data_IF_235911173548
#
_entry.id   IF_235911173548
#
_cell.length_a   1.000
_cell.length_b   1.000
_cell.length_c   1.000
_cell.angle_alpha   90.00
_cell.angle_beta   90.00
_cell.angle_gamma   90.00
#
_symmetry.space_group_name_H-M   'P 1'
#
loop_
_entity.id
_entity.type
_entity.pdbx_description
1 polymer ?
#
# COMPACT_ATOMS: atom_id res chain seq x y z
N UNK A 1 27.68 1.40 12.38
CA UNK A 1 26.33 1.60 11.27
C UNK A 1 26.50 2.83 10.22
N UNK A 2 27.17 2.84 9.22
CA UNK A 2 26.99 3.87 8.33
C UNK A 2 25.60 4.16 7.79
N UNK A 3 24.91 4.86 8.18
CA UNK A 3 24.34 5.50 7.50
C UNK A 3 24.36 6.45 6.20
N UNK A 4 23.42 5.40 5.13
CA UNK A 4 24.21 5.88 3.70
C UNK A 4 23.31 6.88 3.41
N UNK A 5 23.90 8.05 3.02
CA UNK A 5 23.43 9.93 2.88
C UNK A 5 22.26 9.69 2.03
N UNK A 6 21.31 9.89 2.17
CA UNK A 6 19.70 10.15 1.60
C UNK A 6 20.28 10.15 0.20
N UNK A 7 21.41 11.28 -0.24
CA UNK A 7 21.55 11.63 -1.46
C UNK A 7 22.05 10.58 -2.41
N UNK A 8 22.57 9.91 -1.74
CA UNK A 8 23.23 8.43 -2.37
C UNK A 8 21.94 7.39 -2.54
N UNK A 9 21.40 7.47 -1.46
CA UNK A 9 19.92 6.50 -1.78
C UNK A 9 18.98 6.98 -3.24
N UNK A 10 18.83 8.46 -2.96
CA UNK A 10 18.04 9.04 -4.01
C UNK A 10 18.51 9.02 -5.01
N UNK A 11 19.88 8.86 -5.05
CA UNK A 11 21.10 9.02 -7.01
C UNK A 11 20.74 7.10 -7.28
N UNK A 12 21.14 6.30 -6.55
CA UNK A 12 20.46 4.86 -6.55
C UNK A 12 19.35 4.53 -7.08
N UNK A 13 18.39 5.48 -6.51
CA UNK A 13 16.95 5.09 -6.72
C UNK A 13 16.14 6.01 -8.58
N UNK A 14 17.11 6.84 -8.64
CA UNK A 14 17.12 7.41 -9.33
C UNK A 14 17.41 6.83 -11.14
N UNK A 15 18.57 5.48 -10.52
CA UNK A 15 18.72 4.56 -11.50
C UNK A 15 18.35 3.04 -11.56
N UNK A 16 16.87 3.27 -11.15
CA UNK A 16 16.52 1.75 -11.09
C UNK A 16 15.51 2.39 -12.36
N UNK A 17 15.47 1.92 -13.63
CA UNK A 17 14.29 1.81 -14.39
C UNK A 17 13.32 1.87 -13.74
N UNK A 18 12.40 2.83 -14.43
CA UNK A 18 11.12 3.13 -14.01
C UNK A 18 10.40 2.38 -14.99
N UNK A 19 10.20 0.86 -14.43
CA UNK A 19 9.26 0.18 -14.65
C UNK A 19 7.92 -0.11 -14.88
N UNK A 20 7.21 -0.13 -15.54
CA UNK A 20 5.75 -0.20 -15.27
C UNK A 20 5.38 -1.58 -14.95
N UNK A 21 4.08 -1.83 -13.54
CA UNK A 21 3.91 -3.44 -13.42
C UNK A 21 3.17 -3.77 -14.23
N UNK A 22 3.05 -5.07 -14.47
CA UNK A 22 1.76 -4.80 -15.86
C UNK A 22 0.48 -5.44 -15.35
N UNK A 23 -0.47 -5.03 -16.14
CA UNK A 23 -1.53 -5.36 -15.59
C UNK A 23 -2.05 -6.63 -14.89
N UNK A 24 -1.82 -7.66 -14.88
CA UNK A 24 -1.55 -9.24 -14.65
C UNK A 24 -0.63 -9.02 -13.24
N UNK A 25 0.24 -8.37 -12.75
CA UNK A 25 1.17 -8.18 -11.65
C UNK A 25 0.67 -7.55 -10.69
N UNK A 26 -0.28 -5.92 -11.30
CA UNK A 26 -1.46 -5.41 -10.60
C UNK A 26 -2.46 -6.02 -9.74
N UNK A 27 -2.85 -6.79 -10.82
CA UNK A 27 -4.05 -7.84 -10.71
C UNK A 27 -3.30 -9.06 -9.59
N UNK A 28 -2.79 -9.84 -9.59
CA UNK A 28 -2.07 -10.75 -8.75
C UNK A 28 -1.74 -9.74 -7.15
N UNK A 29 -1.09 -9.03 -7.09
CA UNK A 29 -0.89 -8.26 -6.30
C UNK A 29 -2.21 -7.17 -5.34
N UNK A 30 -3.54 -7.45 -6.11
CA UNK A 30 -4.29 -6.83 -5.56
C UNK A 30 -5.64 -8.13 -4.88
N UNK A 31 -4.88 -9.40 -5.75
CA UNK A 31 -5.66 -10.18 -5.52
C UNK A 31 -4.82 -10.90 -3.99
N UNK A 32 -3.65 -10.85 -4.01
CA UNK A 32 -2.91 -11.15 -2.74
C UNK A 32 -3.19 -10.36 -1.48
N UNK A 33 -3.67 -9.17 -1.57
CA UNK A 33 -4.18 -8.34 -0.94
C UNK A 33 -5.77 -8.67 -0.27
N UNK A 34 -6.10 -8.78 -1.21
CA UNK A 34 -7.70 -9.32 -1.16
C UNK A 34 -7.71 -10.44 -0.03
N UNK A 35 -6.89 -11.64 -0.55
CA UNK A 35 -7.19 -12.98 -0.03
C UNK A 35 -6.58 -12.41 1.45
N UNK A 36 -5.82 -12.04 1.84
CA UNK A 36 -5.22 -11.68 2.76
C UNK A 36 -6.18 -11.23 4.10
N UNK A 37 -6.89 -9.99 3.45
CA UNK A 37 -8.31 -9.30 3.68
C UNK A 37 -9.19 -10.22 4.29
N UNK A 38 -9.34 -11.37 3.37
CA UNK A 38 -10.02 -12.31 3.88
C UNK A 38 -9.95 -13.37 4.74
N UNK A 39 -8.55 -13.75 4.51
CA UNK A 39 -8.06 -14.25 5.83
C UNK A 39 -8.03 -14.12 7.21
N UNK A 40 -7.68 -12.44 7.16
CA UNK A 40 -7.50 -11.63 8.53
C UNK A 40 -9.09 -11.65 9.26
N UNK A 41 -9.98 -11.13 8.00
CA UNK A 41 -11.35 -11.49 8.82
C UNK A 41 -11.80 -12.73 8.97
N UNK A 42 -11.57 -13.81 8.35
CA UNK A 42 -12.24 -15.35 9.46
C UNK A 42 -11.12 -15.45 10.56
N UNK A 43 -9.61 -15.08 10.62
CA UNK A 43 -9.15 -14.69 11.75
C UNK A 43 -9.77 -13.87 12.98
N UNK A 44 -10.13 -13.21 12.60
CA UNK A 44 -10.95 -11.99 13.55
C UNK A 44 -12.24 -12.56 14.33
N UNK A 45 -13.27 -13.62 13.53
CA UNK A 45 -14.17 -14.26 13.57
C UNK A 45 -13.55 -15.28 14.02
N UNK A 46 -12.73 -16.04 13.67
CA UNK A 46 -12.46 -17.27 14.68
C UNK A 46 -12.23 -16.92 16.02
N UNK A 47 -11.24 -15.76 16.56
CA UNK A 47 -10.78 -15.43 17.91
C UNK A 47 -12.06 -14.87 18.34
N UNK A 48 -12.64 -14.35 17.93
CA UNK A 48 -14.25 -14.09 18.70
C UNK A 48 -14.87 -14.62 19.21
N UNK A 49 -15.01 -16.16 18.61
CA UNK A 49 -15.91 -17.13 18.56
C UNK A 49 -14.99 -17.98 19.23
N UNK A 50 -13.68 -17.99 19.85
CA UNK A 50 -12.91 -19.02 20.70
C UNK A 50 -12.99 -18.32 21.83
N UNK A 51 -13.03 -16.83 21.65
CA UNK A 51 -13.02 -15.69 23.15
C UNK A 51 -14.33 -16.37 23.57
N UNK A 52 -15.70 -16.39 23.05
CA UNK A 52 -16.99 -16.79 23.53
C UNK A 52 -16.75 -17.71 23.87
N UNK A 53 -16.13 -18.85 23.42
CA UNK A 53 -16.93 -20.39 23.99
C UNK A 53 -15.88 -20.71 25.21
N UNK A 54 -14.74 -19.68 25.13
CA UNK A 54 -13.64 -19.90 26.45
C UNK A 54 -14.34 -19.86 27.85
N UNK A 55 -15.05 -18.50 27.61
CA UNK A 55 -15.80 -17.26 28.55
C UNK A 55 -17.44 -18.21 28.89
N UNK A 56 -17.69 -18.56 27.90
CA UNK A 56 -19.17 -19.98 27.94
C UNK A 56 -18.47 -21.24 28.89
N UNK A 57 -17.51 -21.53 28.72
CA UNK A 57 -17.22 -23.01 29.13
C UNK A 57 -16.53 -22.51 30.79
N UNK A 58 -16.14 -21.18 31.00
CA UNK A 58 -15.47 -20.91 32.30
C UNK A 58 -16.06 -21.35 33.55
N UNK A 59 -17.69 -21.63 33.78
CA UNK A 59 -18.41 -22.31 34.48
C UNK A 59 -17.99 -23.31 35.06
N UNK A 60 -18.18 -24.27 34.38
CA UNK A 60 -17.42 -25.80 33.97
C UNK A 60 -16.62 -26.06 34.54
N UNK A 61 -15.41 -25.19 34.61
CA UNK A 61 -13.99 -25.13 34.68
C UNK A 61 -13.34 -25.15 36.40
N UNK A 62 -12.39 -25.69 36.95
CA UNK A 62 -11.69 -25.64 38.07
C UNK A 62 -11.58 -24.99 38.42
N UNK A 63 -11.79 -23.31 37.68
CA UNK A 63 -11.08 -22.22 38.16
C UNK A 63 -12.22 -21.47 39.70
N UNK A 64 -11.46 -21.37 41.00
CA UNK A 64 -12.83 -21.17 41.75
C UNK A 64 -13.00 -19.49 41.73
N UNK A 65 -14.26 -20.16 42.16
CA UNK A 65 -15.65 -18.90 42.04
C UNK A 65 -15.36 -17.54 42.47
N UNK A 66 -13.99 -17.49 43.13
CA UNK A 66 -13.31 -15.50 43.53
C UNK A 66 -12.34 -15.35 42.20
N UNK A 67 -12.20 -16.01 41.47
CA UNK A 67 -11.11 -15.90 40.38
C UNK A 67 -12.00 -15.93 39.28
N UNK A 68 -12.64 -16.26 39.11
CA UNK A 68 -14.04 -16.84 37.49
C UNK A 68 -13.95 -15.00 36.76
N UNK A 69 -14.50 -13.78 37.58
CA UNK A 69 -14.40 -12.79 37.25
C UNK A 69 -13.58 -12.32 36.47
N UNK A 70 -12.30 -12.31 37.60
CA UNK A 70 -11.22 -11.62 37.32
C UNK A 70 -10.36 -12.46 35.32
N UNK A 71 -10.22 -13.66 35.76
CA UNK A 71 -10.30 -14.60 34.78
C UNK A 71 -11.32 -14.12 32.90
N UNK A 72 -12.43 -14.04 33.47
CA UNK A 72 -13.35 -13.92 32.10
C UNK A 72 -12.79 -11.78 31.90
N UNK A 73 -12.63 -11.10 32.82
CA UNK A 73 -11.95 -9.84 32.55
C UNK A 73 -11.01 -9.75 31.36
N UNK A 74 -9.75 -10.71 31.98
CA UNK A 74 -8.97 -10.51 31.46
C UNK A 74 -9.18 -11.38 30.38
N UNK A 75 -9.61 -12.50 29.82
CA UNK A 75 -9.79 -12.87 29.09
C UNK A 75 -10.59 -12.27 27.77
N UNK A 76 -11.44 -11.20 28.03
CA UNK A 76 -12.85 -10.64 27.66
C UNK A 76 -11.34 -9.12 26.79
N UNK A 77 -10.50 -8.63 27.40
CA UNK A 77 -9.64 -7.51 27.21
C UNK A 77 -8.71 -8.19 26.28
N UNK A 78 -8.40 -9.47 26.85
CA UNK A 78 -6.91 -10.31 25.54
C UNK A 78 -8.15 -10.42 23.74
N UNK A 79 -8.85 -10.83 24.20
CA UNK A 79 -10.02 -11.09 23.09
C UNK A 79 -10.16 -9.79 22.17
N UNK A 80 -10.52 -8.54 23.18
CA UNK A 80 -10.96 -7.98 22.23
C UNK A 80 -9.61 -6.47 21.76
N UNK A 81 -9.00 -6.62 22.26
CA UNK A 81 -7.43 -6.36 21.69
C UNK A 81 -6.58 -6.58 21.12
N UNK A 82 -7.00 -8.00 20.81
CA UNK A 82 -6.22 -9.01 19.55
C UNK A 82 -7.09 -9.04 18.28
N UNK A 83 -8.39 -8.74 18.31
CA UNK A 83 -9.36 -8.58 17.69
C UNK A 83 -9.21 -7.17 16.51
N UNK A 84 -9.07 -6.06 17.84
CA UNK A 84 -9.02 -5.00 17.21
C UNK A 84 -8.01 -4.64 16.65
N UNK A 85 -6.70 -5.26 16.81
CA UNK A 85 -5.03 -5.31 16.14
C UNK A 85 -5.37 -5.75 14.75
N UNK A 86 -6.19 -7.09 14.74
CA UNK A 86 -6.68 -7.34 13.59
C UNK A 86 -7.55 -6.69 12.62
N UNK A 87 -8.03 -5.83 13.23
CA UNK A 87 -8.89 -4.93 12.21
C UNK A 87 -8.50 -3.99 12.08
N UNK A 88 -7.63 -3.45 12.47
CA UNK A 88 -6.23 -2.21 12.52
C UNK A 88 -5.37 -2.69 10.95
N UNK A 89 -4.63 -3.62 11.09
CA UNK A 89 -3.78 -4.61 9.79
C UNK A 89 -4.72 -4.32 8.74
N UNK A 90 -6.27 -4.88 8.50
CA UNK A 90 -6.69 -4.84 7.60
C UNK A 90 -7.42 -3.60 6.75
N UNK A 91 -7.95 -2.22 8.16
CA UNK A 91 -8.24 -1.27 7.65
C UNK A 91 -6.54 -0.90 7.18
N UNK A 92 -5.30 -0.86 7.33
CA UNK A 92 -4.61 -0.16 6.72
C UNK A 92 -4.06 -1.50 5.05
N UNK A 93 -4.31 -2.39 5.05
CA UNK A 93 -4.28 -3.55 3.98
C UNK A 93 -5.38 -3.00 2.96
N UNK A 94 -6.62 -2.42 3.80
CA UNK A 94 -7.72 -1.69 2.70
C UNK A 94 -7.51 -0.50 2.13
N UNK A 95 -6.60 0.26 3.10
CA UNK A 95 -5.97 1.70 2.66
C UNK A 95 -5.00 1.40 1.12
N UNK A 96 -4.38 0.55 1.68
CA UNK A 96 -3.27 -0.28 0.77
C UNK A 96 -4.22 -0.89 -1.05
N UNK A 97 -5.62 -0.96 -0.82
CA UNK A 97 -6.04 -1.29 -2.25
C UNK A 97 -6.07 -0.04 -3.38
N UNK A 98 -6.03 1.03 -2.49
CA UNK A 98 -6.94 2.25 -2.99
C UNK A 98 -5.54 2.71 -4.02
N UNK A 99 -4.55 2.13 -3.78
CA UNK A 99 -3.01 2.57 -4.48
C UNK A 99 -3.55 1.27 -6.44
N UNK A 100 -4.25 0.91 -6.08
CA UNK A 100 -4.43 0.21 -7.28
C UNK A 100 -5.81 0.76 -7.53
N UNK A 101 -6.73 1.98 -7.72
CA UNK A 101 -7.57 2.03 -8.13
C UNK A 101 -6.84 3.05 -9.68
N UNK A 102 -7.28 3.20 -10.88
CA UNK A 102 -7.08 3.46 -11.65
C UNK A 102 -7.48 5.34 -11.65
N UNK A 103 -6.59 5.91 -12.38
CA UNK A 103 -6.37 7.31 -11.87
C UNK A 103 -7.48 7.99 -13.43
N UNK A 104 -8.09 8.82 -12.62
CA UNK A 104 -9.06 9.54 -13.76
C UNK A 104 -8.23 10.31 -14.66
N UNK A 105 -9.14 10.75 -15.76
CA UNK A 105 -8.46 11.29 -17.16
C UNK A 105 -8.25 12.16 -17.39
N UNK A 106 -7.87 13.18 -16.44
CA UNK A 106 -7.88 14.58 -16.03
C UNK A 106 -6.17 14.80 -15.58
N UNK A 107 -6.16 13.53 -14.32
CA UNK A 107 -4.86 13.53 -13.87
C UNK A 107 -4.05 12.55 -15.04
N UNK A 108 -3.97 11.80 -15.55
CA UNK A 108 -3.27 10.98 -17.05
C UNK A 108 -3.21 12.20 -17.42
N UNK A 109 -3.41 12.87 -18.35
CA UNK A 109 -2.61 14.43 -18.88
C UNK A 109 -1.40 14.90 -18.40
N UNK A 110 -2.09 14.75 -17.18
CA UNK A 110 -0.77 15.33 -15.87
C UNK A 110 0.18 14.82 -15.70
N UNK A 111 0.08 13.57 -15.91
CA UNK A 111 0.91 12.36 -15.85
C UNK A 111 1.83 12.58 -16.61
N UNK A 112 1.40 12.06 -18.07
CA UNK A 112 1.95 11.53 -18.88
C UNK A 112 2.90 13.16 -19.24
N UNK A 113 2.43 14.25 -19.23
CA UNK A 113 3.46 15.85 -19.37
C UNK A 113 4.41 15.38 -18.31
N UNK A 114 4.29 14.85 -16.93
CA UNK A 114 5.20 14.45 -15.92
C UNK A 114 6.30 13.37 -16.74
N UNK A 115 6.10 12.34 -17.24
CA UNK A 115 6.63 11.52 -17.73
C UNK A 115 8.19 12.00 -18.87
N UNK A 116 6.91 12.66 -19.95
CA UNK A 116 7.61 13.29 -20.78
C UNK A 116 9.21 14.22 -20.27
N UNK A 117 9.51 14.68 -19.19
CA UNK A 117 10.48 15.57 -18.53
C UNK A 117 11.56 13.90 -18.23
N UNK A 118 10.97 12.81 -17.76
CA UNK A 118 11.72 11.50 -17.71
C UNK A 118 12.49 10.84 -18.45
N UNK A 119 13.93 10.70 -18.88
CA UNK A 119 14.34 9.76 -20.02
C UNK A 119 13.62 8.71 -20.03
N UNK A 120 13.27 8.07 -19.59
CA UNK A 120 12.60 6.68 -19.10
C UNK A 120 11.07 7.09 -19.57
N UNK A 121 10.75 7.90 -19.69
CA UNK A 121 9.01 8.19 -19.93
C UNK A 121 8.57 8.01 -21.01
N UNK A 122 9.20 7.78 -21.93
CA UNK A 122 8.76 7.11 -23.49
C UNK A 122 8.16 5.57 -23.51
N UNK A 123 9.21 4.86 -22.72
CA UNK A 123 9.51 3.73 -22.60
C UNK A 123 8.27 2.92 -21.46
N UNK A 124 8.23 3.90 -20.51
CA UNK A 124 7.12 3.63 -19.52
C UNK A 124 5.57 3.78 -20.34
N UNK A 125 5.20 4.84 -21.36
CA UNK A 125 4.20 5.02 -21.93
C UNK A 125 4.26 4.41 -23.07
N UNK A 126 4.76 4.15 -23.34
CA UNK A 126 5.19 2.70 -24.56
C UNK A 126 4.98 1.22 -23.84
N UNK A 127 5.73 0.61 -22.83
CA UNK A 127 5.00 0.04 -21.75
C UNK A 127 3.24 -0.41 -21.37
N UNK A 128 2.60 0.87 -21.01
CA UNK A 128 1.38 0.98 -20.61
C UNK A 128 0.36 0.95 -21.90
N UNK A 129 1.08 1.35 -23.25
CA UNK A 129 0.33 1.09 -24.24
C UNK A 129 0.36 -0.13 -24.52
N UNK A 130 1.20 -1.03 -24.72
CA UNK A 130 1.44 -2.09 -24.97
C UNK A 130 0.93 -3.19 -24.21
N UNK A 131 0.08 -3.07 -22.67
CA UNK A 131 -0.86 -3.56 -21.92
C UNK A 131 -1.81 -2.55 -21.82
N UNK A 132 -2.39 -2.22 -22.98
CA UNK A 132 -3.76 -1.12 -23.06
C UNK A 132 -4.10 -0.85 -21.28
N UNK A 133 -3.14 -0.65 -20.53
CA UNK A 133 -3.78 -0.07 -19.22
C UNK A 133 -3.22 1.57 -19.15
N UNK A 134 -4.51 1.97 -17.48
CA UNK A 134 -4.47 3.50 -17.31
C UNK A 134 -3.33 2.99 -15.64
N UNK A 135 -2.76 4.29 -15.95
CA UNK A 135 -2.08 5.10 -14.22
C UNK A 135 -3.08 4.65 -13.57
N UNK A 136 -2.47 3.59 -12.27
CA UNK A 136 -2.76 3.66 -10.88
C UNK A 136 -2.52 4.50 -9.87
N UNK A 137 -3.01 5.22 -8.76
CA UNK A 137 -3.40 5.79 -7.70
C UNK A 137 -1.84 6.18 -7.10
N UNK A 138 -0.83 4.84 -7.10
CA UNK A 138 0.11 4.48 -6.46
C UNK A 138 1.35 4.50 -7.27
N UNK A 139 1.53 4.96 -8.87
CA UNK A 139 2.19 5.20 -9.56
C UNK A 139 2.47 7.03 -9.75
N UNK A 140 1.49 7.40 -9.11
CA UNK A 140 1.48 8.79 -9.13
C UNK A 140 2.96 9.72 -8.40
N UNK A 141 2.93 9.28 -6.74
CA UNK A 141 3.73 9.44 -6.11
C UNK A 141 5.26 9.52 -6.58
N UNK A 142 5.37 8.58 -7.43
CA UNK A 142 6.87 7.71 -7.81
C UNK A 142 6.71 8.19 -9.27
N UNK A 143 5.88 8.65 -9.53
CA UNK A 143 6.23 9.51 -11.15
C UNK A 143 6.57 11.28 -10.51
N UNK A 144 5.54 11.49 -9.81
CA UNK A 144 6.06 13.18 -9.41
C UNK A 144 7.11 13.09 -8.64
N UNK A 145 7.84 12.36 -7.80
CA UNK A 145 9.33 12.12 -6.95
C UNK A 145 10.42 12.28 -7.67
N UNK A 146 10.30 11.37 -9.36
CA UNK A 146 11.05 11.43 -10.26
C UNK A 146 10.73 12.46 -11.31
N UNK A 147 9.54 12.94 -11.52
CA UNK A 147 9.98 14.18 -12.05
C UNK A 147 10.55 15.88 -11.60
N UNK A 148 10.57 15.28 -10.17
CA UNK A 148 10.76 16.33 -9.45
C UNK A 148 12.20 15.97 -9.17
N UNK A 149 13.31 15.31 -9.80
CA UNK A 149 14.47 14.99 -9.79
C UNK A 149 15.42 15.67 -11.06
N UNK A 150 14.04 15.62 -12.19
CA UNK A 150 14.65 16.11 -13.63
C UNK A 150 13.78 17.87 -13.79
N UNK A 151 14.43 18.69 -13.37
CA UNK A 151 13.64 19.76 -12.60
C UNK A 151 13.47 20.29 -14.86
N UNK A 152 12.57 20.78 -15.07
CA UNK A 152 12.42 21.59 -16.32
C UNK A 152 13.63 22.51 -17.00
N UNK A 153 13.56 22.13 -18.14
CA UNK A 153 14.99 22.54 -19.08
C UNK A 153 14.32 23.71 -18.89
N UNK A 154 15.05 25.13 -18.59
CA UNK A 154 14.73 26.69 -18.52
C UNK A 154 14.56 26.88 -19.58
N UNK A 155 13.67 27.05 -20.22
CA UNK A 155 13.81 27.77 -22.01
C UNK A 155 14.63 28.76 -22.33
N UNK A 156 16.25 28.14 -22.36
CA UNK A 156 17.22 29.48 -22.99
C UNK A 156 16.55 30.33 -24.10
N UNK A 157 16.03 31.24 -23.93
CA UNK A 157 15.71 32.31 -24.98
C UNK A 157 17.25 32.67 -25.46
N UNK A 158 17.62 31.54 -26.40
CA UNK A 158 19.05 32.01 -27.09
C UNK A 158 18.10 32.28 -27.91
N UNK A 159 18.68 33.40 -28.87
CA UNK A 159 18.24 33.24 -30.71
C UNK A 159 17.87 35.41 -30.45
N UNK A 160 18.00 35.77 -30.64
CA UNK A 160 17.38 37.31 -31.15
C UNK A 160 18.19 38.69 -30.99
N UNK A 161 19.73 38.83 -31.08
CA UNK A 161 20.68 40.33 -30.93
C UNK A 161 20.71 39.91 -32.86
N UNK A 162 19.81 40.40 -33.43
CA UNK A 162 20.59 41.13 -35.00
C UNK A 162 19.95 42.81 -34.88
#
# INVERSE_FOLDING_TARGET
MAALPLEELRRQQSLIALVPKSSGQLKTERERILSRLSLLLNATIALALAGAMLIAYLPFSSVPHEFRFGVQEVLGVGVFASCLFLLHERAELSLGLYNFEPVQQTTQGKLRALLHRVPEGVSYQEALAADSRTFVTGEIDDIRRRAEAFPPKPLTSEGGDA
#
